data_IF_443979267147
#
_entry.id   IF_443979267147
#
_cell.length_a   1.000
_cell.length_b   1.000
_cell.length_c   1.000
_cell.angle_alpha   90.00
_cell.angle_beta   90.00
_cell.angle_gamma   90.00
#
_symmetry.space_group_name_H-M   'P 1'
#
loop_
_entity.id
_entity.type
_entity.pdbx_description
1 polymer ?
#
# COMPACT_ATOMS: atom_id res chain seq x y z
N UNK A 1 -16.34 7.92 -15.88
CA UNK A 1 -15.59 7.20 -15.44
C UNK A 1 -15.63 5.76 -15.22
N UNK A 2 -14.81 4.93 -15.33
CA UNK A 2 -15.31 3.29 -15.40
C UNK A 2 -14.71 3.08 -13.88
N UNK A 3 -15.61 2.15 -13.29
CA UNK A 3 -15.18 2.43 -11.93
C UNK A 3 -14.63 0.51 -12.07
N UNK A 4 -13.43 0.50 -12.28
CA UNK A 4 -12.24 -0.21 -11.82
C UNK A 4 -11.75 -0.39 -10.49
N UNK A 5 -12.65 -0.97 -9.85
CA UNK A 5 -12.45 -0.92 -8.41
C UNK A 5 -11.89 -2.68 -8.06
N UNK A 6 -10.39 -2.73 -8.17
CA UNK A 6 -9.27 -3.88 -7.97
C UNK A 6 -9.41 -4.34 -6.31
N UNK A 7 -9.90 -5.08 -5.92
CA UNK A 7 -9.60 -5.62 -4.41
C UNK A 7 -8.14 -5.70 -4.14
N UNK A 8 -8.02 -4.33 -3.28
CA UNK A 8 -6.09 -4.32 -2.48
C UNK A 8 -5.90 -5.57 -2.28
N UNK A 9 -4.63 -6.26 -2.59
CA UNK A 9 -3.80 -7.11 -2.12
C UNK A 9 -2.46 -6.30 -1.38
N UNK A 10 -2.84 -5.63 -0.18
CA UNK A 10 -1.25 -5.22 -0.19
C UNK A 10 -0.07 -5.39 0.19
N UNK A 11 0.25 -7.17 -0.40
CA UNK A 11 1.47 -7.48 -0.17
C UNK A 11 2.05 -7.55 -1.63
N UNK A 12 1.40 -6.90 -2.81
CA UNK A 12 1.44 -7.01 -3.95
C UNK A 12 1.46 -5.47 -4.16
N UNK A 13 0.67 -4.35 -4.26
CA UNK A 13 0.65 -3.48 -4.26
C UNK A 13 1.47 -2.49 -4.51
N UNK A 14 1.65 -1.72 -5.14
CA UNK A 14 2.87 -1.17 -5.77
C UNK A 14 3.28 0.51 -4.61
N UNK A 15 4.15 0.68 -4.16
CA UNK A 15 4.04 1.37 -3.63
C UNK A 15 4.76 3.09 -4.42
N UNK A 16 4.58 3.20 -5.32
CA UNK A 16 5.24 3.96 -6.34
C UNK A 16 4.10 4.91 -6.85
N UNK A 17 4.49 6.41 -6.51
CA UNK A 17 2.92 7.33 -7.44
C UNK A 17 2.10 7.49 -6.54
N UNK A 18 0.59 7.55 -6.99
CA UNK A 18 -0.28 8.00 -6.20
C UNK A 18 -1.83 6.78 -6.42
N UNK A 19 -2.30 6.46 -5.93
CA UNK A 19 -3.16 5.80 -5.74
C UNK A 19 -4.42 5.77 -4.86
N UNK A 20 -5.50 5.62 -5.49
CA UNK A 20 -6.83 6.16 -4.38
C UNK A 20 -6.71 4.18 -3.79
N UNK A 21 -7.14 4.42 -2.43
CA UNK A 21 -8.10 3.24 -1.73
C UNK A 21 -8.99 3.64 -1.46
N UNK A 22 -10.32 2.98 -2.08
CA UNK A 22 -11.31 2.68 -1.34
C UNK A 22 -11.67 2.09 -0.22
N UNK A 23 -12.44 2.38 0.80
CA UNK A 23 -12.63 1.63 1.97
C UNK A 23 -13.49 2.11 3.18
N UNK A 24 -14.80 0.89 2.79
CA UNK A 24 -15.96 1.15 4.08
C UNK A 24 -15.75 0.69 5.34
N UNK A 25 -16.60 1.05 6.69
CA UNK A 25 -16.59 1.13 7.53
C UNK A 25 -16.49 -0.51 8.03
N UNK A 26 -15.36 -0.56 9.07
CA UNK A 26 -15.18 -2.00 9.12
C UNK A 26 -13.75 -2.85 8.27
N UNK A 27 -13.35 -1.95 7.27
CA UNK A 27 -13.10 -2.94 6.37
C UNK A 27 -11.48 -2.83 6.59
N UNK A 28 -11.12 -2.77 8.01
CA UNK A 28 -9.59 -2.77 8.12
C UNK A 28 -8.31 -1.60 7.45
N UNK A 29 -8.95 -0.69 7.50
CA UNK A 29 -8.37 0.62 6.46
C UNK A 29 -7.06 0.62 7.84
N UNK A 30 -7.02 0.89 8.85
CA UNK A 30 -5.79 1.21 9.69
C UNK A 30 -4.58 -0.11 9.42
N UNK A 31 -5.76 -0.98 9.26
CA UNK A 31 -4.53 -1.82 9.45
C UNK A 31 -3.81 -2.49 8.08
N UNK A 32 -4.46 -1.84 6.70
CA UNK A 32 -4.12 -2.09 5.07
C UNK A 32 -3.03 -1.00 5.70
N UNK A 33 -3.34 0.32 6.12
CA UNK A 33 -2.64 1.47 6.07
C UNK A 33 -0.69 0.93 6.66
N UNK A 34 -0.84 0.37 7.61
CA UNK A 34 0.02 -0.10 8.55
C UNK A 34 0.89 -1.28 7.98
N UNK A 35 0.46 -2.13 7.07
CA UNK A 35 0.88 -3.39 6.40
C UNK A 35 1.68 -2.50 4.96
N UNK A 36 1.01 -1.31 4.42
CA UNK A 36 1.77 -0.55 3.71
C UNK A 36 2.97 0.02 4.62
N UNK A 37 2.61 0.75 5.15
CA UNK A 37 3.92 1.63 5.60
C UNK A 37 5.14 0.48 6.16
N UNK A 38 4.71 -0.40 6.91
CA UNK A 38 5.34 -1.84 6.96
C UNK A 38 6.42 -2.65 5.79
N UNK A 39 5.49 -2.63 4.71
CA UNK A 39 6.24 -2.89 3.62
C UNK A 39 7.46 -1.59 3.19
N UNK A 40 7.23 -0.24 3.13
CA UNK A 40 7.38 0.63 3.29
C UNK A 40 9.19 0.73 4.05
N UNK A 41 8.87 0.76 4.83
CA UNK A 41 10.11 0.30 6.07
C UNK A 41 11.28 -0.88 6.16
N UNK A 42 10.49 -1.97 5.69
CA UNK A 42 11.10 -3.10 5.31
C UNK A 42 11.57 -3.27 3.99
N UNK A 43 11.42 -1.96 3.01
CA UNK A 43 11.86 -2.33 1.71
C UNK A 43 11.35 -3.84 1.03
N UNK A 44 9.79 -4.28 1.20
CA UNK A 44 9.32 -5.56 0.75
C UNK A 44 8.33 -5.41 -0.27
N UNK A 45 8.67 -6.51 -1.23
CA UNK A 45 7.91 -6.20 -2.20
C UNK A 45 8.43 -6.63 -3.50
N UNK A 46 9.69 -7.12 -3.79
CA UNK A 46 10.49 -6.59 -4.83
C UNK A 46 10.50 -5.53 -5.61
N UNK A 47 9.71 -6.18 -7.25
CA UNK A 47 9.87 -4.47 -8.17
C UNK A 47 8.48 -3.95 -7.86
N UNK A 48 7.72 -4.67 -6.97
CA UNK A 48 6.96 -3.39 -6.01
C UNK A 48 7.30 -2.78 -4.63
N UNK A 49 8.28 -2.84 -4.47
CA UNK A 49 9.26 -2.26 -3.31
C UNK A 49 9.67 -0.77 -3.68
N UNK A 50 9.19 -0.13 -2.59
CA UNK A 50 10.05 1.47 -2.68
C UNK A 50 11.22 1.15 -2.42
N UNK A 51 12.31 1.92 -3.50
CA UNK A 51 13.02 1.92 -3.92
C UNK A 51 14.54 2.57 -2.86
N UNK A 52 13.83 3.74 -2.25
CA UNK A 52 14.75 4.21 -1.08
C UNK A 52 14.42 3.43 0.09
N UNK A 53 15.47 3.83 0.87
CA UNK A 53 15.05 3.56 2.49
C UNK A 53 14.71 5.04 3.26
N UNK A 54 13.38 4.03 3.57
CA UNK A 54 12.86 5.26 4.71
C UNK A 54 13.02 5.14 6.04
N UNK A 55 14.16 5.89 5.82
CA UNK A 55 15.44 6.94 7.68
C UNK A 55 14.22 7.30 8.43
N UNK A 56 14.25 6.93 9.72
CA UNK A 56 13.68 7.27 10.48
C UNK A 56 14.28 9.16 10.41
N UNK A 57 13.20 9.96 11.08
CA UNK A 57 13.35 11.27 11.02
C UNK A 57 14.31 11.51 11.94
#
# INVERSE_FOLDING_TARGET
>A
MSDNTKQLNALTFPLTGSALIEASAGTGKTYTLALLYLRLVLKHGGENSFSDYLLPP
#
